data_IF_415466180918
#
_entry.id   IF_415466180918
#
_cell.length_a   1.000
_cell.length_b   1.000
_cell.length_c   1.000
_cell.angle_alpha   90.00
_cell.angle_beta   90.00
_cell.angle_gamma   90.00
#
_symmetry.space_group_name_H-M   'P 1'
#
loop_
_entity.id
_entity.type
_entity.pdbx_description
1 polymer ?
#
# COMPACT_ATOMS: atom_id res chain seq x y z
N UNK A 1 26.93 61.41 8.40
CA UNK A 1 25.89 60.58 7.77
C UNK A 1 26.26 59.12 8.31
N UNK A 2 25.91 58.40 9.51
CA UNK A 2 26.69 57.32 9.45
C UNK A 2 25.32 56.49 8.98
N UNK A 3 26.40 55.17 8.40
CA UNK A 3 25.22 54.22 7.60
C UNK A 3 24.68 53.01 8.58
N UNK A 4 24.12 52.50 8.95
CA UNK A 4 23.79 51.09 9.40
C UNK A 4 23.28 50.37 8.74
N UNK A 5 24.37 49.25 9.08
CA UNK A 5 24.47 47.75 8.80
C UNK A 5 23.48 46.67 9.08
N UNK A 6 22.26 46.90 8.87
CA UNK A 6 21.31 45.74 9.79
C UNK A 6 21.55 43.97 9.17
N UNK A 7 22.44 43.70 9.75
CA UNK A 7 23.07 42.12 9.96
C UNK A 7 21.43 41.47 9.68
N UNK A 8 20.85 40.62 9.13
CA UNK A 8 19.32 40.32 9.01
C UNK A 8 20.12 38.37 9.67
N UNK A 9 19.70 37.82 10.82
CA UNK A 9 19.75 36.70 11.15
C UNK A 9 18.72 35.33 10.41
N UNK A 10 19.12 35.01 9.48
CA UNK A 10 18.29 34.13 8.96
C UNK A 10 18.24 32.73 9.70
N UNK A 11 17.24 32.87 10.54
CA UNK A 11 17.27 31.53 11.36
C UNK A 11 16.79 29.97 10.55
N UNK A 12 18.12 29.23 10.25
CA UNK A 12 17.75 28.04 10.02
C UNK A 12 16.28 26.99 10.03
N UNK A 13 15.36 27.22 9.97
CA UNK A 13 14.15 26.01 11.06
C UNK A 13 15.16 24.60 10.31
N UNK A 14 15.49 23.91 11.62
CA UNK A 14 16.09 22.65 10.82
C UNK A 14 14.59 21.83 11.62
N UNK A 15 14.31 21.53 10.06
CA UNK A 15 13.21 20.60 10.69
C UNK A 15 13.13 19.31 11.13
N UNK A 16 12.89 19.13 12.30
CA UNK A 16 13.04 17.66 13.00
C UNK A 16 12.55 16.65 11.86
N UNK A 17 13.03 15.60 11.24
CA UNK A 17 12.80 14.93 10.71
C UNK A 17 12.26 13.97 11.56
N UNK A 18 11.03 13.52 12.06
CA UNK A 18 10.07 12.56 12.82
C UNK A 18 10.62 11.69 12.17
N UNK A 19 11.33 10.81 13.16
CA UNK A 19 11.78 8.84 12.82
C UNK A 19 10.85 8.55 13.19
N UNK A 20 10.64 7.58 10.79
CA UNK A 20 8.90 6.41 10.95
C UNK A 20 8.98 5.67 11.85
N UNK A 21 7.76 5.61 12.12
CA UNK A 21 6.78 4.91 13.20
C UNK A 21 7.06 3.39 12.57
N UNK A 22 7.49 2.01 13.11
CA UNK A 22 7.50 0.81 13.07
C UNK A 22 6.42 0.68 12.97
N UNK A 23 5.91 -0.35 12.23
CA UNK A 23 4.61 -1.64 12.52
C UNK A 23 5.35 -2.92 11.89
N UNK A 24 4.88 -3.85 12.24
CA UNK A 24 4.93 -5.18 12.07
C UNK A 24 3.95 -5.25 10.55
N UNK A 25 3.90 -6.11 9.79
CA UNK A 25 3.38 -6.37 8.19
C UNK A 25 3.26 -8.19 8.49
N UNK A 26 1.59 -8.46 8.48
CA UNK A 26 1.15 -9.48 8.63
C UNK A 26 0.01 -10.31 7.74
N UNK A 27 -0.26 -11.48 7.64
CA UNK A 27 -1.35 -11.70 7.17
C UNK A 27 -2.88 -11.73 8.51
N UNK A 28 -3.69 -12.20 7.95
CA UNK A 28 -5.26 -12.24 9.06
C UNK A 28 -4.61 -13.46 9.87
N UNK A 29 -5.25 -13.22 11.16
CA UNK A 29 -5.03 -14.51 12.24
C UNK A 29 -3.97 -14.69 12.70
N UNK A 30 -2.54 -14.00 12.50
CA UNK A 30 -1.36 -13.91 12.66
C UNK A 30 -1.02 -13.15 14.01
N UNK A 31 -2.09 -12.27 14.43
CA UNK A 31 -1.77 -10.82 15.76
C UNK A 31 -1.38 -11.70 16.58
N UNK A 32 -2.86 -12.70 17.78
CA UNK A 32 -2.61 -12.92 18.55
C UNK A 32 -0.61 -14.61 18.88
N UNK A 33 0.03 -14.56 18.11
CA UNK A 33 0.96 -15.58 18.07
C UNK A 33 1.99 -13.92 17.98
N UNK A 34 1.59 -13.24 17.82
CA UNK A 34 2.89 -12.19 17.39
C UNK A 34 3.17 -11.47 18.50
N UNK A 35 2.79 -11.82 19.71
CA UNK A 35 1.61 -10.46 20.73
C UNK A 35 3.18 -10.31 21.63
N UNK A 36 4.40 -11.00 21.61
CA UNK A 36 5.70 -10.45 22.13
C UNK A 36 6.34 -9.74 21.19
N UNK A 37 6.19 -9.41 19.93
CA UNK A 37 6.49 -8.41 18.66
C UNK A 37 5.85 -7.19 19.01
N UNK A 38 4.44 -7.45 19.35
CA UNK A 38 3.78 -6.18 19.91
C UNK A 38 4.36 -5.13 20.65
N UNK A 39 4.10 -5.63 21.96
CA UNK A 39 4.80 -5.46 23.29
C UNK A 39 5.75 -4.51 23.17
N UNK A 40 6.98 -5.27 22.46
CA UNK A 40 7.71 -4.12 21.71
C UNK A 40 7.76 -2.64 21.63
N UNK A 41 8.28 -1.86 22.63
CA UNK A 41 8.28 0.01 22.36
C UNK A 41 8.46 0.64 21.59
N UNK A 42 9.28 -0.18 20.77
CA UNK A 42 9.92 0.50 19.20
C UNK A 42 8.61 -0.18 17.93
N UNK A 43 7.65 -0.80 18.47
CA UNK A 43 6.73 -1.33 17.50
C UNK A 43 5.66 -0.02 17.93
N UNK A 44 5.16 0.53 16.67
CA UNK A 44 3.91 1.60 16.63
C UNK A 44 2.54 1.06 16.79
N UNK A 45 2.16 -0.64 16.13
CA UNK A 45 1.40 -1.21 15.44
C UNK A 45 1.23 -2.39 15.08
N UNK A 46 0.61 -2.65 13.87
CA UNK A 46 0.61 -3.64 13.27
C UNK A 46 -0.67 -2.98 11.74
N UNK A 47 0.40 -3.38 10.43
CA UNK A 47 -0.88 -3.68 9.27
C UNK A 47 -1.47 -4.99 8.69
N UNK A 48 -2.42 -5.35 8.70
CA UNK A 48 -2.91 -6.62 8.59
C UNK A 48 -3.20 -6.82 7.33
N UNK A 49 -3.42 -7.93 6.53
CA UNK A 49 -4.24 -7.91 5.36
C UNK A 49 -4.97 -8.92 5.28
N UNK A 50 -6.30 -8.39 4.79
CA UNK A 50 -7.64 -9.01 5.15
C UNK A 50 -7.81 -9.00 3.34
N UNK A 51 -8.05 -10.39 3.07
CA UNK A 51 -9.01 -10.40 1.49
C UNK A 51 -10.66 -10.40 1.73
N UNK A 52 -10.78 -9.71 -0.10
CA UNK A 52 -12.45 -9.33 0.36
C UNK A 52 -13.31 -10.88 0.38
N UNK A 53 -12.92 -11.65 0.17
CA UNK A 53 -13.38 -13.01 0.11
C UNK A 53 -13.94 -13.42 1.89
N UNK A 54 -13.16 -13.31 2.35
CA UNK A 54 -13.23 -13.48 3.67
C UNK A 54 -14.14 -11.70 4.49
N UNK A 55 -14.08 -10.63 3.99
CA UNK A 55 -14.27 -9.99 4.63
C UNK A 55 -15.99 -9.78 3.88
N UNK A 56 -16.46 -10.24 3.16
CA UNK A 56 -17.76 -10.28 2.41
C UNK A 56 -18.02 -11.68 1.44
N UNK A 57 -18.07 -13.09 2.84
CA UNK A 57 -18.73 -13.72 2.43
C UNK A 57 -20.01 -14.23 1.36
N UNK A 58 -20.93 -13.44 1.49
CA UNK A 58 -22.20 -13.49 0.11
C UNK A 58 -22.35 -11.87 -0.12
N UNK A 59 -22.80 -11.73 -1.07
CA UNK A 59 -23.63 -10.42 -1.34
C UNK A 59 -24.22 -9.60 -0.25
N UNK A 60 -23.14 -8.22 0.18
CA UNK A 60 -24.30 -7.45 0.91
C UNK A 60 -23.73 -7.86 2.66
N UNK A 61 -23.44 -8.94 2.82
CA UNK A 61 -22.91 -9.88 4.03
C UNK A 61 -21.53 -10.12 4.93
N UNK A 62 -21.46 -8.99 5.36
CA UNK A 62 -20.16 -8.75 6.09
C UNK A 62 -19.95 -9.60 7.28
N UNK A 63 -18.49 -9.67 7.16
CA UNK A 63 -17.88 -10.42 8.32
C UNK A 63 -16.83 -9.53 8.62
N UNK A 64 -16.86 -9.10 9.58
CA UNK A 64 -15.46 -8.36 10.31
C UNK A 64 -14.95 -9.02 11.40
N UNK A 65 -15.75 -10.21 11.50
CA UNK A 65 -14.87 -10.26 12.89
C UNK A 65 -13.48 -10.52 13.10
N UNK A 66 -12.95 -10.83 12.38
CA UNK A 66 -11.21 -10.65 12.41
C UNK A 66 -10.39 -9.16 12.77
N UNK A 67 -11.29 -8.44 11.84
CA UNK A 67 -10.78 -6.80 11.91
C UNK A 67 -10.83 -6.58 13.81
N UNK A 68 -12.24 -7.21 14.11
CA UNK A 68 -12.73 -6.73 15.08
C UNK A 68 -11.79 -7.47 16.35
N UNK A 69 -11.09 -8.44 15.84
CA UNK A 69 -10.18 -9.58 17.40
C UNK A 69 -9.33 -8.17 16.82
N UNK A 70 -8.33 -8.59 15.76
CA UNK A 70 -7.37 -7.39 15.22
C UNK A 70 -7.52 -6.37 16.43
N UNK A 71 -7.98 -5.61 15.92
CA UNK A 71 -8.90 -4.32 16.35
C UNK A 71 -8.62 -3.80 18.27
N UNK A 72 -9.22 -4.94 18.89
CA UNK A 72 -9.04 -5.28 20.36
C UNK A 72 -7.64 -5.76 21.02
N UNK A 73 -7.08 -6.79 20.51
CA UNK A 73 -5.58 -7.15 20.34
C UNK A 73 -4.72 -5.68 20.69
N UNK A 74 -4.41 -5.06 19.55
CA UNK A 74 -3.95 -3.53 19.26
C UNK A 74 -4.31 -2.84 20.50
N UNK A 75 -5.84 -2.79 20.69
CA UNK A 75 -6.29 -1.86 21.69
C UNK A 75 -5.86 -1.51 23.13
N UNK A 76 -5.47 -3.17 23.22
CA UNK A 76 -5.37 -3.52 24.78
C UNK A 76 -3.83 -3.29 24.86
N UNK A 77 -2.50 -3.58 24.10
CA UNK A 77 -1.50 -2.62 23.86
C UNK A 77 -1.18 -1.16 23.77
N UNK A 78 -1.97 -0.25 23.59
CA UNK A 78 -2.12 0.40 22.95
C UNK A 78 -1.74 0.55 21.50
N UNK A 79 -1.92 -0.18 21.08
CA UNK A 79 -0.72 -0.12 19.43
C UNK A 79 -2.54 0.14 18.33
N UNK A 80 -1.49 1.05 17.17
CA UNK A 80 -2.36 1.33 16.02
C UNK A 80 -2.55 0.00 15.19
N UNK A 81 -3.86 -0.07 14.72
CA UNK A 81 -3.83 -0.96 13.57
C UNK A 81 -3.65 -0.06 12.38
N UNK A 82 -3.48 -0.81 10.72
CA UNK A 82 -3.86 -0.24 9.57
C UNK A 82 -4.67 -2.10 8.44
N UNK A 83 -5.96 -1.57 8.25
CA UNK A 83 -6.06 -2.53 7.76
C UNK A 83 -5.79 -3.12 6.18
N UNK A 84 -5.30 -3.56 5.49
CA UNK A 84 -4.89 -3.66 4.37
C UNK A 84 -6.51 -4.66 3.50
N UNK A 85 -6.33 -4.06 2.62
CA UNK A 85 -7.40 -4.76 1.79
C UNK A 85 -6.78 -5.30 0.94
N UNK A 86 -7.11 -6.53 0.82
CA UNK A 86 -6.32 -7.40 -0.87
C UNK A 86 -7.63 -7.82 -1.81
N UNK A 87 -7.80 -7.50 -2.93
CA UNK A 87 -8.32 -7.90 -4.23
C UNK A 87 -7.19 -8.65 -4.95
N UNK A 88 -5.94 -8.61 -4.70
CA UNK A 88 -4.91 -9.03 -6.07
C UNK A 88 -3.90 -10.30 -5.41
N UNK A 89 -3.37 -10.93 -6.01
CA UNK A 89 -2.94 -12.07 -5.30
C UNK A 89 -1.79 -12.81 -6.03
N UNK A 90 -0.53 -13.28 -5.54
CA UNK A 90 0.48 -13.99 -6.39
C UNK A 90 0.22 -14.98 -6.03
N UNK A 91 -0.62 -15.85 -6.17
CA UNK A 91 -0.31 -17.19 -6.02
C UNK A 91 -1.67 -17.67 -7.08
N UNK A 92 -1.48 -18.89 -7.90
CA UNK A 92 -2.22 -19.53 -8.75
C UNK A 92 -3.46 -20.10 -8.53
N UNK A 93 -3.64 -20.48 -7.03
CA UNK A 93 -4.41 -21.40 -6.72
C UNK A 93 -5.18 -20.20 -6.28
N UNK A 94 -4.99 -19.28 -5.46
CA UNK A 94 -6.15 -18.35 -4.54
C UNK A 94 -6.85 -17.56 -5.35
N UNK A 95 -8.25 -17.60 -4.90
CA UNK A 95 -9.26 -16.79 -5.31
C UNK A 95 -10.01 -15.94 -4.62
N UNK A 96 -9.82 -15.04 -3.86
CA UNK A 96 -9.42 -14.58 -2.32
C UNK A 96 -10.54 -13.46 -2.43
N UNK A 97 -11.84 -12.97 -3.82
CA UNK A 97 -12.65 -12.15 -3.57
C UNK A 97 -14.09 -13.46 -3.75
N UNK A 98 -14.98 -12.89 -3.42
CA UNK A 98 -16.48 -13.45 -3.21
C UNK A 98 -16.84 -13.86 -4.65
N UNK A 99 -17.26 -15.10 -4.03
CA UNK A 99 -18.03 -16.65 -5.03
C UNK A 99 -19.09 -15.86 -6.03
N UNK A 100 -19.92 -15.11 -5.39
CA UNK A 100 -20.81 -14.56 -6.39
C UNK A 100 -20.20 -13.12 -7.36
N UNK A 101 -18.99 -12.44 -6.86
CA UNK A 101 -18.21 -11.44 -8.00
C UNK A 101 -17.47 -12.57 -8.99
N UNK A 102 -17.30 -14.15 -8.84
CA UNK A 102 -16.37 -14.82 -9.47
C UNK A 102 -17.46 -15.35 -10.43
N UNK A 103 -18.93 -15.52 -9.84
CA UNK A 103 -19.59 -15.92 -11.04
C UNK A 103 -20.30 -14.80 -11.53
N UNK A 104 -21.01 -14.41 -11.21
CA UNK A 104 -21.58 -13.19 -11.90
C UNK A 104 -20.56 -12.18 -13.01
N UNK A 105 -19.43 -11.75 -12.88
CA UNK A 105 -18.96 -11.28 -13.68
C UNK A 105 -17.70 -11.62 -14.30
N UNK A 106 -17.39 -12.70 -13.47
CA UNK A 106 -16.28 -13.25 -14.12
C UNK A 106 -14.75 -12.62 -13.00
N UNK A 107 -14.78 -11.95 -12.58
CA UNK A 107 -14.37 -10.72 -11.74
C UNK A 107 -12.70 -10.99 -11.07
N UNK A 108 -12.22 -11.79 -11.74
CA UNK A 108 -10.38 -12.23 -12.02
C UNK A 108 -10.18 -12.16 -13.11
N UNK A 109 -8.84 -11.92 -13.26
CA UNK A 109 -8.38 -11.94 -14.78
C UNK A 109 -6.27 -12.74 -14.33
N UNK A 110 -5.58 -13.52 -14.55
CA UNK A 110 -4.81 -14.34 -14.17
C UNK A 110 -3.39 -12.96 -14.70
N UNK A 111 -2.57 -13.14 -13.56
CA UNK A 111 -1.32 -11.95 -13.78
C UNK A 111 -0.59 -12.95 -14.10
N UNK A 112 0.78 -12.56 -15.37
CA UNK A 112 1.08 -13.29 -15.96
C UNK A 112 2.80 -12.80 -15.65
N UNK A 113 3.69 -13.88 -15.40
CA UNK A 113 5.19 -13.77 -15.46
C UNK A 113 5.59 -13.28 -16.61
N UNK A 114 5.80 -12.00 -17.45
CA UNK A 114 6.15 -11.46 -18.36
C UNK A 114 5.02 -11.78 -19.83
N UNK A 115 4.21 -11.11 -19.55
CA UNK A 115 3.27 -11.02 -20.09
C UNK A 115 3.19 -10.40 -21.79
N UNK A 116 2.31 -11.41 -22.65
CA UNK A 116 2.88 -11.81 -24.46
C UNK A 116 4.03 -12.04 -25.03
N UNK A 117 4.78 -12.89 -23.79
CA UNK A 117 5.90 -13.62 -24.03
C UNK A 117 5.19 -15.25 -24.26
N UNK A 118 6.00 -15.46 -25.66
CA UNK A 118 5.24 -17.05 -25.69
C UNK A 118 5.67 -18.21 -24.50
N UNK A 119 6.42 -17.69 -23.14
CA UNK A 119 6.44 -18.41 -21.89
C UNK A 119 6.05 -18.54 -20.72
N UNK A 120 4.89 -17.06 -21.06
CA UNK A 120 4.61 -16.05 -19.97
C UNK A 120 3.52 -17.16 -18.66
N UNK A 121 3.94 -17.33 -17.65
CA UNK A 121 3.43 -18.47 -16.57
C UNK A 121 2.33 -17.56 -15.60
N UNK A 122 1.33 -18.10 -15.31
CA UNK A 122 0.34 -17.68 -14.15
C UNK A 122 0.74 -17.60 -12.94
N UNK A 123 1.15 -16.44 -12.45
CA UNK A 123 1.54 -16.65 -11.06
C UNK A 123 1.20 -15.94 -9.62
N UNK A 124 -0.48 -15.47 -10.46
CA UNK A 124 -1.68 -14.86 -9.53
C UNK A 124 -2.50 -14.11 -10.46
N UNK A 125 -3.78 -13.43 -10.23
CA UNK A 125 -4.70 -12.75 -10.30
C UNK A 125 -4.58 -11.44 -10.06
N UNK A 126 -5.48 -10.78 -10.62
CA UNK A 126 -6.03 -9.23 -10.42
C UNK A 126 -7.58 -9.22 -10.14
N UNK A 127 -8.18 -8.47 -9.20
CA UNK A 127 -9.64 -8.45 -9.53
C UNK A 127 -10.20 -7.26 -10.67
N UNK A 128 -10.79 -7.12 -11.83
CA UNK A 128 -11.80 -6.66 -12.78
C UNK A 128 -11.57 -5.24 -12.36
N UNK A 129 -10.93 -4.55 -11.94
CA UNK A 129 -11.73 -3.08 -11.34
C UNK A 129 -12.59 -2.14 -12.20
N UNK A 130 -11.62 -2.48 -13.50
CA UNK A 130 -12.46 -1.64 -14.96
C UNK A 130 -13.94 -2.11 -15.23
N UNK A 131 -14.15 -3.46 -14.70
CA UNK A 131 -15.59 -3.25 -14.18
C UNK A 131 -16.21 -2.50 -13.62
N UNK A 132 -17.29 -2.18 -14.24
CA UNK A 132 -18.26 -1.14 -13.28
C UNK A 132 -18.99 -1.66 -12.38
N UNK A 133 -19.09 -3.68 -12.11
CA UNK A 133 -20.03 -4.34 -11.68
C UNK A 133 -19.75 -4.71 -10.24
N UNK A 134 -18.29 -5.34 -10.60
CA UNK A 134 -16.99 -5.42 -9.71
C UNK A 134 -16.79 -4.17 -8.97
N UNK A 135 -16.09 -3.31 -9.58
CA UNK A 135 -15.80 -2.12 -9.01
C UNK A 135 -16.52 -1.86 -7.61
N UNK A 136 -18.09 -1.76 -8.44
CA UNK A 136 -19.58 -0.86 -7.52
C UNK A 136 -19.49 -1.82 -6.12
N UNK A 137 -19.03 -3.20 -6.43
CA UNK A 137 -19.17 -4.38 -4.99
C UNK A 137 -18.23 -4.09 -4.41
N UNK A 138 -16.73 -4.02 -4.58
CA UNK A 138 -15.67 -3.62 -4.07
C UNK A 138 -15.65 -2.17 -3.15
N UNK A 139 -16.47 -1.08 -3.95
CA UNK A 139 -16.69 0.27 -3.05
C UNK A 139 -17.59 0.11 -2.19
N UNK A 140 -18.80 -0.81 -2.52
CA UNK A 140 -19.91 -0.96 -1.02
C UNK A 140 -19.11 -1.85 0.14
N UNK A 141 -17.70 -2.69 -0.32
CA UNK A 141 -17.15 -3.26 0.71
C UNK A 141 -15.96 -1.81 1.81
N UNK A 142 -15.77 -0.76 0.93
CA UNK A 142 -14.71 -0.03 1.22
C UNK A 142 -15.43 0.98 2.30
N UNK A 143 -17.11 1.45 1.74
CA UNK A 143 -18.09 2.19 2.41
C UNK A 143 -18.14 1.23 3.51
N UNK A 144 -19.07 -0.32 3.83
CA UNK A 144 -18.95 -0.93 4.94
C UNK A 144 -17.72 -0.77 5.89
N UNK A 145 -16.62 -1.39 5.72
CA UNK A 145 -15.44 -0.85 6.36
C UNK A 145 -15.53 0.68 6.69
N UNK A 146 -15.91 1.29 6.34
CA UNK A 146 -15.50 2.94 7.11
C UNK A 146 -16.76 3.06 7.87
N UNK A 147 -17.65 2.61 8.16
CA UNK A 147 -18.86 2.85 8.39
C UNK A 147 -19.16 1.90 9.80
N UNK A 148 -17.90 0.93 9.90
CA UNK A 148 -17.20 0.47 10.98
C UNK A 148 -16.74 0.39 11.75
N UNK A 149 -15.57 1.42 11.00
CA UNK A 149 -14.34 1.25 11.45
C UNK A 149 -13.25 3.00 11.54
N UNK A 150 -14.04 3.36 10.59
CA UNK A 150 -13.66 4.87 10.51
C UNK A 150 -13.56 5.74 11.82
N UNK A 151 -12.15 6.18 12.31
CA UNK A 151 -11.89 6.48 13.95
C UNK A 151 -11.80 5.82 14.38
N UNK A 152 -11.58 4.60 14.83
CA UNK A 152 -11.77 2.89 15.45
C UNK A 152 -10.35 2.64 14.77
N UNK A 153 -9.87 2.46 13.39
CA UNK A 153 -8.52 2.07 13.11
C UNK A 153 -7.62 3.37 12.36
N UNK A 154 -6.47 3.10 12.40
CA UNK A 154 -5.15 3.98 12.34
C UNK A 154 -5.21 4.69 10.18
N UNK A 155 -5.87 3.53 9.93
CA UNK A 155 -6.01 3.27 8.88
C UNK A 155 -6.40 2.60 7.89
N UNK A 156 -6.67 3.04 6.34
CA UNK A 156 -6.71 1.50 5.27
C UNK A 156 -6.16 1.86 4.40
N UNK A 157 -5.46 0.55 3.43
CA UNK A 157 -4.35 0.50 2.81
C UNK A 157 -4.49 -0.40 1.54
N UNK A 158 -4.98 0.73 0.53
CA UNK A 158 -5.49 -0.33 -0.69
C UNK A 158 -4.38 -1.05 -1.36
N UNK A 159 -5.02 -2.00 -2.12
CA UNK A 159 -3.48 -2.76 -3.16
C UNK A 159 -2.77 -2.06 -3.95
N UNK A 160 -1.54 -2.47 -4.06
CA UNK A 160 -0.54 -1.92 -4.98
C UNK A 160 -1.34 -1.61 -6.33
N UNK A 161 -0.83 -0.86 -6.73
CA UNK A 161 -1.13 -0.19 -8.44
C UNK A 161 -0.68 -1.09 -9.62
N UNK A 162 0.37 -2.23 -9.47
CA UNK A 162 0.88 -3.03 -10.13
C UNK A 162 -0.19 -4.35 -10.41
N UNK A 163 0.01 -4.70 -11.62
CA UNK A 163 -0.83 -5.46 -12.41
C UNK A 163 -0.03 -5.82 -14.08
N UNK A 164 -0.08 -7.26 -13.87
CA UNK A 164 0.58 -7.71 -14.98
C UNK A 164 -0.62 -8.63 -15.83
N UNK A 165 -1.30 -7.95 -17.01
CA UNK A 165 -2.14 -8.40 -17.82
C UNK A 165 -1.47 -8.84 -19.16
N UNK A 166 -1.72 -10.22 -19.81
CA UNK A 166 -1.65 -10.41 -21.26
C UNK A 166 -2.65 -9.52 -22.18
N UNK A 167 -2.11 -7.95 -22.31
CA UNK A 167 -3.23 -7.30 -22.97
C UNK A 167 -3.48 -7.85 -24.08
N UNK A 168 -2.59 -8.65 -25.06
CA UNK A 168 -2.97 -9.07 -26.25
C UNK A 168 -4.03 -10.25 -26.20
N UNK A 169 -4.22 -11.25 -25.33
CA UNK A 169 -5.10 -12.14 -25.19
C UNK A 169 -6.37 -11.36 -24.26
N UNK A 170 -6.34 -10.29 -23.86
CA UNK A 170 -7.29 -9.96 -22.90
C UNK A 170 -8.53 -9.57 -23.48
N UNK A 171 -9.87 -10.48 -23.04
CA UNK A 171 -11.36 -10.24 -23.51
C UNK A 171 -12.41 -9.37 -22.35
N UNK A 172 -11.77 -8.92 -21.85
CA UNK A 172 -12.48 -8.22 -20.55
C UNK A 172 -12.63 -7.07 -20.60
N UNK A 173 -12.29 -6.32 -21.63
CA UNK A 173 -12.07 -4.89 -21.92
C UNK A 173 -11.20 -3.97 -21.06
N UNK A 174 -10.27 -4.60 -20.98
CA UNK A 174 -8.92 -3.98 -19.75
C UNK A 174 -8.63 -2.88 -21.04
N UNK A 175 -8.08 -1.63 -20.19
CA UNK A 175 -7.67 -0.86 -20.85
C UNK A 175 -6.87 0.23 -19.52
N UNK A 176 -5.35 0.75 -20.14
CA UNK A 176 -4.87 0.94 -19.18
C UNK A 176 -5.40 2.32 -18.42
N UNK A 177 -6.14 3.43 -19.20
CA UNK A 177 -6.79 4.55 -18.70
C UNK A 177 -8.14 3.74 -17.67
N UNK A 178 -9.22 2.79 -18.39
CA UNK A 178 -10.22 2.02 -17.74
C UNK A 178 -9.56 1.96 -16.39
N UNK A 179 -8.53 1.56 -16.37
CA UNK A 179 -7.98 1.02 -15.02
C UNK A 179 -6.99 1.84 -14.25
N UNK A 180 -6.51 2.49 -14.57
CA UNK A 180 -6.11 3.97 -14.02
C UNK A 180 -7.33 4.36 -13.58
N UNK A 181 -8.25 5.27 -14.09
CA UNK A 181 -9.79 5.57 -13.88
C UNK A 181 -10.29 5.30 -12.81
N UNK A 182 -10.35 4.38 -12.68
CA UNK A 182 -11.18 2.83 -11.99
C UNK A 182 -10.31 2.99 -10.08
N UNK A 183 -9.24 2.90 -10.18
CA UNK A 183 -8.49 2.70 -9.29
C UNK A 183 -8.35 4.09 -8.51
N UNK A 184 -8.00 5.26 -9.11
CA UNK A 184 -8.55 6.57 -8.37
C UNK A 184 -10.17 6.74 -7.81
N UNK A 185 -11.48 6.29 -8.92
CA UNK A 185 -12.72 5.90 -8.15
C UNK A 185 -12.40 5.84 -7.03
N UNK A 186 -11.99 4.20 -6.63
CA UNK A 186 -11.73 3.40 -5.50
C UNK A 186 -11.07 4.38 -4.52
N UNK A 187 -9.96 5.05 -4.35
CA UNK A 187 -9.17 5.70 -3.72
C UNK A 187 -10.28 6.99 -3.21
N UNK A 188 -10.58 7.36 -4.46
CA UNK A 188 -11.60 8.53 -3.97
C UNK A 188 -13.05 7.98 -3.03
N UNK A 189 -13.45 6.84 -3.36
CA UNK A 189 -14.43 6.46 -2.62
C UNK A 189 -14.54 6.35 -1.33
N UNK A 190 -12.90 5.77 -0.72
CA UNK A 190 -12.13 5.37 0.00
C UNK A 190 -12.00 6.78 1.20
N UNK A 191 -11.45 7.37 0.45
CA UNK A 191 -10.97 9.12 1.19
C UNK A 191 -12.59 9.81 1.64
N UNK A 192 -13.29 9.79 1.13
CA UNK A 192 -14.96 10.05 1.31
C UNK A 192 -15.26 9.49 2.10
N UNK A 193 -15.16 7.66 2.36
CA UNK A 193 -15.92 7.27 3.69
C UNK A 193 -14.84 7.31 4.82
N UNK A 194 -13.56 6.92 4.59
CA UNK A 194 -12.84 7.55 5.96
C UNK A 194 -12.44 8.44 6.20
N UNK A 195 -13.46 9.37 6.82
CA UNK A 195 -13.41 10.88 7.20
C UNK A 195 -12.27 10.78 8.47
N UNK A 196 -12.07 10.41 9.07
CA UNK A 196 -11.33 10.51 10.31
C UNK A 196 -9.74 9.43 10.35
N UNK A 197 -9.77 7.92 9.94
CA UNK A 197 -8.98 7.49 9.47
C UNK A 197 -7.79 7.63 8.26
N UNK A 198 -7.03 7.35 8.54
CA UNK A 198 -5.81 7.32 7.48
C UNK A 198 -6.46 6.38 5.77
N UNK A 199 -6.23 6.79 4.73
CA UNK A 199 -6.30 6.26 3.77
C UNK A 199 -5.26 5.97 2.75
N UNK A 200 -4.40 5.29 2.17
CA UNK A 200 -3.50 4.87 1.73
C UNK A 200 -3.65 3.94 0.50
N UNK A 201 -2.80 4.89 -0.24
CA UNK A 201 -3.05 3.85 -1.61
C UNK A 201 -1.32 3.23 -1.99
N UNK A 202 -0.85 1.88 -2.16
CA UNK A 202 0.12 1.55 -2.69
C UNK A 202 0.23 1.58 -3.90
N UNK A 203 1.18 2.43 -4.33
CA UNK A 203 1.83 2.55 -5.75
C UNK A 203 3.16 2.00 -5.95
N UNK A 204 3.19 1.35 -7.23
CA UNK A 204 4.51 0.94 -7.29
C UNK A 204 4.87 1.46 -8.87
N UNK A 205 3.42 0.42 -9.83
CA UNK A 205 3.68 0.50 -11.04
C UNK A 205 2.70 0.72 -11.58
N UNK A 206 2.40 1.24 -13.00
CA UNK A 206 0.86 1.34 -13.46
C UNK A 206 1.09 0.56 -15.15
N UNK A 207 0.32 -0.18 -15.28
CA UNK A 207 0.03 -1.20 -16.35
C UNK A 207 0.38 0.42 -18.00
N UNK A 208 1.07 -0.28 -18.85
CA UNK A 208 1.67 0.74 -19.65
C UNK A 208 2.39 1.70 -19.16
N UNK A 209 2.38 2.30 -18.23
CA UNK A 209 3.15 3.05 -17.71
C UNK A 209 4.75 3.01 -17.64
N UNK A 210 5.96 3.93 -17.86
CA UNK A 210 6.91 3.90 -18.07
C UNK A 210 7.83 5.12 -17.88
N UNK A 211 8.65 5.25 -16.82
CA UNK A 211 8.41 6.57 -16.89
C UNK A 211 7.75 8.03 -16.74
N UNK A 212 6.68 7.88 -16.59
CA UNK A 212 5.28 8.56 -16.01
C UNK A 212 5.01 9.32 -17.88
N UNK A 213 4.96 8.25 -18.45
CA UNK A 213 4.77 8.29 -20.09
C UNK A 213 3.71 8.31 -20.45
N UNK A 214 2.58 8.21 -19.35
CA UNK A 214 0.69 8.22 -19.84
C UNK A 214 0.56 9.10 -18.39
N UNK A 215 1.69 9.71 -17.65
CA UNK A 215 1.34 10.40 -16.52
C UNK A 215 0.48 10.22 -15.50
N UNK A 216 0.05 8.83 -15.61
CA UNK A 216 -0.82 8.55 -14.34
C UNK A 216 -0.08 8.30 -12.87
N UNK A 217 1.15 8.16 -12.70
CA UNK A 217 2.19 8.28 -11.74
C UNK A 217 1.66 9.81 -11.26
N UNK A 218 2.01 10.89 -11.86
CA UNK A 218 1.69 12.32 -11.81
C UNK A 218 0.15 12.29 -11.20
N UNK A 219 -1.00 11.87 -12.25
CA UNK A 219 -2.19 12.44 -11.86
C UNK A 219 -2.30 11.89 -10.49
N UNK A 220 -1.55 10.69 -10.26
CA UNK A 220 -1.91 10.14 -8.63
C UNK A 220 -1.98 10.44 -7.64
N UNK A 221 -0.33 11.00 -7.74
CA UNK A 221 0.17 11.87 -6.93
C UNK A 221 0.01 13.28 -6.60
N UNK A 222 -0.74 14.32 -7.11
CA UNK A 222 -1.38 15.78 -7.44
C UNK A 222 -2.54 15.17 -6.87
N UNK A 223 -3.46 14.08 -7.65
CA UNK A 223 -4.44 13.82 -6.86
C UNK A 223 -4.95 13.25 -4.92
N UNK A 224 -3.49 12.75 -4.76
CA UNK A 224 -3.18 12.68 -3.51
C UNK A 224 -3.29 13.44 -2.57
N UNK A 225 -2.05 15.04 -2.89
CA UNK A 225 -1.89 15.80 -2.18
C UNK A 225 -2.85 16.24 -2.29
N UNK A 226 -3.83 16.76 -3.59
CA UNK A 226 -4.67 17.90 -3.11
C UNK A 226 -6.24 17.24 -1.88
N UNK A 227 -6.24 15.72 -1.59
CA UNK A 227 -7.52 15.77 -1.45
C UNK A 227 -7.57 14.75 -0.30
N UNK A 228 -5.84 15.04 0.72
CA UNK A 228 -5.47 14.53 1.98
C UNK A 228 -5.65 12.82 1.86
N UNK A 229 -5.41 12.23 0.71
CA UNK A 229 -4.74 10.89 0.69
C UNK A 229 -3.26 10.36 0.94
N UNK A 230 -3.02 9.15 0.94
CA UNK A 230 -1.61 9.04 1.73
C UNK A 230 -1.13 8.05 0.81
N UNK A 231 -0.32 7.60 0.41
CA UNK A 231 0.52 7.03 -0.61
C UNK A 231 1.47 6.20 0.40
N UNK A 232 1.97 5.40 -0.48
CA UNK A 232 2.94 3.89 -0.05
C UNK A 232 3.03 2.95 -0.96
N UNK A 233 4.36 1.75 -0.57
CA UNK A 233 4.56 0.89 -1.83
C UNK A 233 5.01 0.01 -1.02
N UNK A 234 4.45 -1.29 -1.78
CA UNK A 234 5.13 -3.04 -1.07
C UNK A 234 6.40 -3.24 -0.37
N UNK A 235 6.95 -2.39 -1.44
CA UNK A 235 8.79 -2.54 -0.95
C UNK A 235 9.19 -1.18 -0.80
N UNK A 236 10.23 -1.93 -0.08
CA UNK A 236 11.17 -0.21 0.19
C UNK A 236 12.89 -1.26 -0.57
N UNK A 237 12.87 -1.01 -1.57
CA UNK A 237 14.36 -1.47 -1.92
C UNK A 237 15.26 -0.42 -2.39
N UNK A 238 16.12 -0.03 -1.74
CA UNK A 238 17.40 1.11 -1.23
C UNK A 238 17.78 1.13 -3.21
N UNK A 239 17.82 2.26 -3.38
CA UNK A 239 18.01 2.31 -4.97
C UNK A 239 17.76 1.52 -6.21
N UNK A 240 16.64 0.55 -5.76
CA UNK A 240 16.21 -0.18 -6.98
C UNK A 240 16.27 0.64 -8.18
N UNK A 241 16.76 0.08 -9.49
CA UNK A 241 16.69 0.62 -10.26
C UNK A 241 15.55 0.56 -11.50
N UNK A 242 14.07 -0.21 -11.53
CA UNK A 242 12.99 0.21 -11.37
C UNK A 242 12.21 1.34 -11.28
N UNK A 243 11.92 0.97 -9.21
CA UNK A 243 11.41 2.09 -8.92
C UNK A 243 12.15 3.32 -9.31
N UNK A 244 12.94 3.49 -8.96
CA UNK A 244 13.99 4.97 -8.60
C UNK A 244 13.88 5.58 -10.47
N UNK A 245 13.02 4.74 -11.23
CA UNK A 245 12.75 5.06 -12.65
C UNK A 245 11.38 5.75 -12.62
N UNK A 246 10.33 4.90 -11.54
CA UNK A 246 8.92 4.83 -11.65
C UNK A 246 8.23 5.54 -10.66
N UNK A 247 8.52 5.32 -9.53
CA UNK A 247 7.66 5.45 -8.08
C UNK A 247 8.47 6.21 -7.01
N UNK A 248 10.10 6.01 -6.91
CA UNK A 248 10.46 6.83 -5.81
C UNK A 248 10.56 8.35 -5.94
N UNK A 249 11.12 8.12 -7.62
CA UNK A 249 11.38 10.06 -7.70
C UNK A 249 10.08 11.33 -7.08
N UNK A 250 8.83 10.19 -6.83
CA UNK A 250 7.56 10.80 -6.82
C UNK A 250 7.33 11.33 -5.02
N UNK A 251 8.00 10.09 -4.62
CA UNK A 251 7.93 10.10 -3.27
C UNK A 251 8.80 10.80 -2.75
N UNK A 252 9.79 11.09 -2.76
CA UNK A 252 10.56 12.50 -2.74
C UNK A 252 10.84 14.03 -3.39
N UNK A 253 9.89 14.14 -4.61
CA UNK A 253 9.42 15.34 -4.91
C UNK A 253 8.16 15.60 -4.04
N UNK A 254 7.13 14.53 -3.72
CA UNK A 254 6.07 14.75 -2.93
C UNK A 254 6.62 14.81 -1.42
N UNK A 255 7.46 14.67 -0.81
CA UNK A 255 8.22 14.42 0.40
C UNK A 255 7.48 16.20 1.25
N UNK A 256 6.64 15.67 2.32
CA UNK A 256 6.09 16.40 3.22
C UNK A 256 4.75 17.03 2.62
N UNK A 257 4.03 16.88 1.10
CA UNK A 257 3.07 17.22 1.16
C UNK A 257 2.01 16.21 0.66
N UNK A 258 2.16 14.91 1.32
CA UNK A 258 1.32 14.01 1.52
C UNK A 258 0.38 13.59 2.41
N UNK A 259 -0.10 13.27 3.26
CA UNK A 259 -1.22 13.29 4.46
C UNK A 259 -0.60 12.19 4.93
N UNK A 260 0.23 11.11 4.77
CA UNK A 260 0.85 10.18 5.00
C UNK A 260 1.81 9.31 4.32
N UNK A 261 2.65 8.97 4.29
CA UNK A 261 3.44 7.71 3.41
C UNK A 261 3.91 6.84 4.10
N UNK A 262 3.19 5.92 4.25
CA UNK A 262 3.46 4.31 4.45
C UNK A 262 3.72 2.93 3.59
N UNK A 263 5.20 2.47 3.60
CA UNK A 263 6.09 1.79 2.60
C UNK A 263 6.20 0.12 3.92
N UNK A 264 6.07 -1.09 3.12
CA UNK A 264 6.31 -2.36 3.52
C UNK A 264 8.22 -2.69 2.99
N UNK A 265 8.23 -3.38 3.54
CA UNK A 265 9.58 -4.21 3.29
C UNK A 265 8.81 -5.63 3.87
N UNK A 266 8.65 -6.25 2.90
CA UNK A 266 7.90 -7.72 2.27
C UNK A 266 9.51 -8.73 2.31
N UNK A 267 8.81 -10.06 2.38
CA UNK A 267 9.55 -11.43 2.63
C UNK A 267 10.30 -11.00 1.24
N UNK A 268 10.40 -11.03 0.22
CA UNK A 268 11.43 -11.10 -1.12
C UNK A 268 11.75 -9.71 -0.92
N UNK A 269 11.61 -8.25 -0.32
CA UNK A 269 12.62 -7.60 -0.36
C UNK A 269 13.94 -7.46 0.87
N UNK A 270 13.44 -8.68 2.12
CA UNK A 270 14.71 -8.90 2.40
C UNK A 270 15.48 -10.01 2.15
N UNK A 271 15.41 -10.61 0.80
CA UNK A 271 16.02 -11.00 -0.23
C UNK A 271 17.70 -10.39 -1.08
N UNK A 272 16.87 -9.06 -1.27
CA UNK A 272 17.56 -7.88 -2.03
C UNK A 272 18.86 -7.57 -1.23
N UNK A 273 20.24 -7.77 -2.35
CA UNK A 273 21.74 -6.99 -1.41
C UNK A 273 21.93 -5.88 -2.01
N UNK A 274 22.47 -5.20 -1.46
CA UNK A 274 23.18 -4.11 -1.72
C UNK A 274 24.12 -3.86 -2.47
N UNK A 275 24.20 -3.68 -3.31
CA UNK A 275 25.33 -3.89 -4.57
C UNK A 275 26.62 -2.86 -4.20
N UNK A 276 26.84 -2.42 -3.13
CA UNK A 276 28.37 -1.68 -2.66
C UNK A 276 28.70 -3.14 -1.61
N UNK A 277 27.93 -3.73 -1.24
CA UNK A 277 28.54 -4.48 0.24
C UNK A 277 27.91 -6.21 -0.32
N UNK A 278 27.77 -6.06 -1.42
CA UNK A 278 26.85 -8.01 -1.78
C UNK A 278 26.31 -8.94 -0.43
N UNK A 279 25.72 -8.08 0.65
CA UNK A 279 25.08 -8.46 1.36
C UNK A 279 23.39 -8.26 1.63
N UNK A 280 22.54 -8.78 1.94
CA UNK A 280 21.79 -8.14 2.25
C UNK A 280 21.24 -6.81 3.23
N UNK A 281 19.83 -5.80 2.64
CA UNK A 281 20.44 -4.72 3.62
C UNK A 281 19.90 -4.96 5.36
N UNK A 282 20.33 -3.73 5.69
CA UNK A 282 20.16 -3.41 6.98
C UNK A 282 19.29 -3.18 7.63
N UNK A 283 18.91 -3.10 8.68
CA UNK A 283 17.07 -1.94 9.25
C UNK A 283 17.91 -0.56 8.89
N UNK A 284 18.96 -0.64 9.10
CA UNK A 284 19.42 1.10 9.32
C UNK A 284 19.50 1.40 7.99
N UNK A 285 19.66 0.66 6.45
CA UNK A 285 19.92 1.01 5.43
C UNK A 285 18.66 1.35 4.88
N UNK A 286 17.50 0.05 5.53
CA UNK A 286 16.36 0.41 4.58
C UNK A 286 15.51 1.84 5.21
N UNK A 287 15.96 1.80 7.15
CA UNK A 287 15.07 3.21 7.44
C UNK A 287 15.97 4.16 6.77
N UNK A 288 17.01 4.12 6.79
CA UNK A 288 17.69 5.56 6.22
C UNK A 288 17.23 5.99 4.64
N UNK A 289 17.18 5.02 3.91
CA UNK A 289 16.49 5.11 2.54
C UNK A 289 14.88 5.69 2.54
N UNK A 290 14.29 5.14 3.27
CA UNK A 290 12.76 5.59 3.61
C UNK A 290 12.43 6.68 4.30
N UNK A 291 13.30 7.08 5.66
CA UNK A 291 13.44 8.27 5.72
C UNK A 291 13.92 9.44 4.92
N UNK A 292 15.57 9.28 4.60
CA UNK A 292 16.00 10.65 3.83
C UNK A 292 15.47 10.46 2.15
N UNK A 293 15.28 9.64 1.67
CA UNK A 293 15.36 9.47 0.33
C UNK A 293 13.50 9.69 0.19
N UNK A 294 12.47 8.74 0.54
CA UNK A 294 11.33 8.36 -0.19
C UNK A 294 10.35 9.46 0.92
N UNK A 295 10.78 9.52 2.37
CA UNK A 295 10.06 10.38 3.33
C UNK A 295 8.50 10.09 4.10
N UNK A 296 9.11 8.67 4.45
CA UNK A 296 8.09 7.67 4.98
C UNK A 296 7.61 8.03 6.57
N UNK A 297 6.23 8.18 6.26
CA UNK A 297 6.31 8.59 7.94
C UNK A 297 5.81 6.97 8.81
N UNK A 298 5.33 5.90 8.17
CA UNK A 298 5.58 4.61 8.64
C UNK A 298 5.99 3.61 7.50
N UNK A 299 7.09 2.59 8.50
CA UNK A 299 7.71 1.41 7.58
C UNK A 299 7.00 0.24 8.19
N UNK A 300 6.42 -0.89 7.59
CA UNK A 300 5.75 -1.93 7.81
C UNK A 300 6.63 -3.21 7.51
N UNK A 301 7.17 -3.56 8.52
CA UNK A 301 8.02 -5.00 8.60
C UNK A 301 7.58 -6.18 8.61
N UNK A 302 7.74 -6.68 7.33
CA UNK A 302 7.50 -8.59 7.64
C UNK A 302 8.20 -8.89 9.04
N UNK A 303 6.37 -10.11 9.07
CA UNK A 303 7.24 -10.41 10.63
C UNK A 303 8.68 -11.48 10.98
N UNK A 304 8.81 -11.70 9.44
CA UNK A 304 10.17 -12.56 9.19
C UNK A 304 11.36 -11.49 9.21
N UNK A 305 11.58 -10.22 9.34
CA UNK A 305 12.56 -9.18 9.36
C UNK A 305 13.42 -9.86 10.53
N UNK A 306 14.76 -10.12 10.29
CA UNK A 306 15.82 -10.70 11.21
C UNK A 306 15.70 -9.91 12.59
N UNK A 307 14.99 -8.38 12.54
CA UNK A 307 15.59 -7.94 13.79
C UNK A 307 14.12 -7.83 14.62
N UNK A 308 12.89 -8.42 13.92
CA UNK A 308 12.36 -8.57 15.04
C UNK A 308 11.85 -10.05 15.78
N UNK A 309 12.81 -11.03 14.90
CA UNK A 309 13.01 -11.87 15.42
C UNK A 309 13.80 -12.00 17.04
N UNK A 310 13.70 -12.64 18.11
CA UNK A 310 14.59 -12.46 19.58
C UNK A 310 15.60 -13.30 19.42
#
# INVERSE_FOLDING_TARGET
>A
MTAATIFGLATAFAGNVQAADNFIYTGNGDLAALQAILERSDIAGAQVVYNWRALEPAQGEYDFSAIERDLEQTGRLNKKLFIQVQDRFFSPEARNIPDYVLEGAGGLVPQLDNPGEDKAQAYGWTTMQWNPAVRARYQALLKALAERFDGRVYGVNLPETAIDIDMKADKTGFSCDAYFDAELENLTIAREAFTSSKVIQYVNFWPCEWENDHNYMGRLFERAAASGIGLGGPDIVPYRKGQMKNSYPFFNQYKGKLEFVGMAVQEPTLTYKNDKTGKPFTKDEFTAFATDYLGVDAIFWSVESPWLKP
#
